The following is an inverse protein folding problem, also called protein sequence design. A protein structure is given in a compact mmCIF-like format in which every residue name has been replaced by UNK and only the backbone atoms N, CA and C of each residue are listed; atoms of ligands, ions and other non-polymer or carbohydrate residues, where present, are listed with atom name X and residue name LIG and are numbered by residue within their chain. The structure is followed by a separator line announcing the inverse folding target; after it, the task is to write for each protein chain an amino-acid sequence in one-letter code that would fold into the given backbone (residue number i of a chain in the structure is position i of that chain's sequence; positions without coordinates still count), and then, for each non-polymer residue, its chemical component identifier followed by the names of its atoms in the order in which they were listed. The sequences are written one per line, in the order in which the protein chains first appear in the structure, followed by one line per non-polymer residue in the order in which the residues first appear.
data_IF_193891212338
#
_entry.id   IF_193891212338
#
_cell.length_a   1.000
_cell.length_b   1.000
_cell.length_c   1.000
_cell.angle_alpha   90.00
_cell.angle_beta   90.00
_cell.angle_gamma   90.00
#
_symmetry.space_group_name_H-M   'P 1'
#
loop_
_entity.id
_entity.type
_entity.pdbx_description
1 polymer ?
#
# COMPACT_ATOMS: atom_id res chain seq x y z
N UNK A 1 18.92 2.57 -7.42
CA UNK A 1 17.44 2.81 -7.41
C UNK A 1 16.71 2.17 -7.81
N UNK A 2 15.93 1.89 -6.65
CA UNK A 2 14.08 1.25 -7.49
C UNK A 2 13.29 1.58 -7.32
N UNK A 3 12.36 1.06 -8.19
CA UNK A 3 11.05 1.63 -8.84
C UNK A 3 10.44 0.81 -8.59
N UNK A 4 9.15 0.80 -7.35
CA UNK A 4 8.15 -0.40 -7.64
C UNK A 4 6.74 -0.35 -8.99
N UNK A 5 6.23 -0.85 -9.39
CA UNK A 5 4.79 -0.82 -10.07
C UNK A 5 3.82 -0.27 -8.69
N UNK A 6 2.70 0.36 -9.03
CA UNK A 6 1.92 0.75 -8.30
C UNK A 6 1.04 -0.65 -7.53
N UNK A 7 0.96 -0.77 -6.74
CA UNK A 7 0.29 -1.73 -5.74
C UNK A 7 -0.98 -1.51 -5.58
N UNK A 8 -1.91 -2.28 -5.57
CA UNK A 8 -3.43 -2.49 -4.66
C UNK A 8 -4.03 -3.49 -3.86
N UNK A 9 -4.99 -3.06 -3.22
CA UNK A 9 -5.37 -3.54 -2.12
C UNK A 9 -5.94 -5.22 -2.21
N UNK A 10 -5.52 -6.01 -3.29
CA UNK A 10 -5.96 -7.48 -3.35
C UNK A 10 -4.71 -7.96 -2.47
N UNK A 11 -4.96 -9.45 -2.57
CA UNK A 11 -4.29 -10.57 -1.73
C UNK A 11 -3.60 -11.73 -3.18
N UNK A 12 -2.68 -12.26 -3.10
CA UNK A 12 -2.17 -13.21 -3.87
C UNK A 12 -3.28 -14.26 -4.67
N UNK A 13 -4.60 -14.21 -4.55
CA UNK A 13 -5.56 -14.47 -5.05
C UNK A 13 -6.37 -14.11 -5.98
N UNK A 14 -6.02 -12.57 -5.82
CA UNK A 14 -6.66 -11.38 -7.06
C UNK A 14 -8.00 -11.10 -5.96
N UNK A 15 -8.17 -11.68 -4.72
CA UNK A 15 -9.15 -11.41 -3.79
C UNK A 15 -9.08 -9.96 -3.02
N UNK A 16 -10.29 -9.19 -2.77
CA UNK A 16 -10.16 -7.58 -2.23
C UNK A 16 -10.27 -8.00 -0.79
N UNK A 17 -9.44 -7.87 0.37
CA UNK A 17 -9.13 -8.42 1.36
C UNK A 17 -10.00 -6.87 2.21
N UNK A 18 -10.83 -7.54 2.86
CA UNK A 18 -11.73 -6.87 3.81
C UNK A 18 -13.05 -5.83 2.81
N UNK A 19 -13.63 -5.33 3.56
CA UNK A 19 -14.61 -4.50 3.07
C UNK A 19 -14.62 -2.90 3.37
N UNK A 20 -13.46 -2.76 4.36
CA UNK A 20 -12.85 -1.09 5.37
C UNK A 20 -11.87 -0.94 3.99
N UNK A 21 -11.89 0.69 3.89
CA UNK A 21 -11.40 1.07 3.30
C UNK A 21 -9.58 0.98 3.68
N UNK A 22 -9.41 0.67 5.00
CA UNK A 22 -8.41 0.28 6.08
C UNK A 22 -8.12 -1.02 5.55
N UNK A 23 -8.46 -2.02 5.51
CA UNK A 23 -8.01 -3.14 5.07
C UNK A 23 -7.51 -3.18 3.65
N UNK A 24 -8.12 -2.51 2.90
CA UNK A 24 -7.75 -2.70 1.23
C UNK A 24 -6.04 -1.59 1.69
N UNK A 25 -5.85 -0.77 2.44
CA UNK A 25 -4.88 0.37 2.47
C UNK A 25 -3.86 -0.55 3.10
N UNK A 26 -4.17 -1.01 4.44
CA UNK A 26 -2.96 -2.39 4.58
C UNK A 26 -2.31 -3.29 4.03
N UNK A 27 -3.47 -4.04 3.02
CA UNK A 27 -3.31 -4.89 2.04
C UNK A 27 -2.22 -4.39 0.97
N UNK A 28 -2.25 -3.05 0.46
CA UNK A 28 -1.20 -2.23 -0.35
C UNK A 28 0.14 -2.17 0.36
N UNK A 29 -0.02 -1.71 1.89
CA UNK A 29 1.60 -1.84 2.21
C UNK A 29 1.99 -3.10 2.76
N UNK A 30 1.51 -4.19 2.78
CA UNK A 30 1.47 -5.50 2.73
C UNK A 30 2.31 -6.18 1.61
N UNK A 31 1.58 -5.86 0.44
CA UNK A 31 1.89 -6.28 -0.86
C UNK A 31 3.42 -4.99 -1.44
N UNK A 32 3.52 -4.05 -0.54
CA UNK A 32 4.91 -3.23 -0.88
C UNK A 32 5.87 -4.24 0.10
N UNK A 33 5.76 -4.09 1.18
CA UNK A 33 6.59 -4.52 2.08
C UNK A 33 7.18 -5.95 1.44
N UNK A 34 6.29 -6.84 1.18
CA UNK A 34 6.56 -8.24 0.42
C UNK A 34 7.64 -8.12 -0.92
N UNK A 35 6.93 -6.60 -2.09
CA UNK A 35 8.04 -6.44 -3.20
C UNK A 35 9.55 -6.41 -3.08
N UNK A 36 9.59 -5.03 -1.68
CA UNK A 36 10.42 -4.50 -1.18
C UNK A 36 11.77 -5.84 -0.56
N UNK A 37 11.08 -6.61 0.14
CA UNK A 37 11.85 -7.69 0.80
C UNK A 37 12.42 -8.63 0.04
N UNK A 38 11.86 -8.69 -1.51
CA UNK A 38 12.41 -9.68 -2.41
C UNK A 38 14.33 -8.75 -2.78
N UNK A 39 14.23 -7.30 -2.97
CA UNK A 39 15.03 -6.69 -2.68
C UNK A 39 15.86 -6.40 -1.95
N UNK A 40 15.57 -7.01 -0.40
CA UNK A 40 16.53 -6.75 0.71
C UNK A 40 16.80 -5.64 1.26
N UNK A 41 14.80 -4.55 0.78
CA UNK A 41 14.84 -3.76 1.13
C UNK A 41 13.78 -3.76 2.65
N UNK A 42 13.49 -2.65 3.07
CA UNK A 42 12.03 -2.42 3.82
C UNK A 42 11.39 -1.49 3.45
N UNK A 43 10.36 -0.83 4.27
CA UNK A 43 9.61 0.32 4.08
C UNK A 43 10.14 1.77 4.39
N UNK A 44 11.32 1.79 5.15
CA UNK A 44 12.58 2.03 5.83
C UNK A 44 12.94 3.34 4.69
N UNK A 45 13.47 2.54 3.61
CA UNK A 45 14.24 2.78 2.38
C UNK A 45 13.39 3.72 1.56
N UNK A 46 11.90 3.75 1.91
CA UNK A 46 11.22 4.82 0.82
C UNK A 46 11.37 5.75 0.98
N UNK A 47 11.81 6.51 0.31
CA UNK A 47 12.26 8.04 -0.03
C UNK A 47 11.09 8.79 -0.69
N UNK A 48 10.07 7.94 -1.62
CA UNK A 48 8.92 8.95 -2.24
C UNK A 48 8.06 8.23 -2.03
N UNK A 49 6.75 8.03 -1.92
CA UNK A 49 5.58 7.54 -1.55
C UNK A 49 4.61 8.32 -2.27
N UNK A 50 4.10 7.82 -3.25
CA UNK A 50 3.10 8.64 -4.53
C UNK A 50 1.53 7.59 -4.51
N UNK A 51 0.34 8.23 -3.50
CA UNK A 51 -1.07 7.43 -2.84
C UNK A 51 -1.71 7.89 -3.98
N UNK A 52 -2.86 6.95 -5.18
CA UNK A 52 -3.45 7.58 -5.32
C UNK A 52 -5.08 6.99 -4.60
N UNK A 53 -6.16 7.96 -4.37
CA UNK A 53 -7.10 7.74 -3.35
C UNK A 53 -8.18 8.04 -4.54
N UNK A 54 -9.37 7.34 -4.77
CA UNK A 54 -10.67 7.52 -5.63
C UNK A 54 -11.33 8.04 -5.11
N UNK A 55 -11.49 8.14 -4.03
CA UNK A 55 -12.40 9.18 -2.86
C UNK A 55 -11.69 10.21 -1.67
N UNK A 56 -11.68 11.44 -2.15
CA UNK A 56 -10.89 12.25 -1.16
C UNK A 56 -11.38 12.04 0.33
N UNK A 57 -12.79 12.24 0.36
CA UNK A 57 -12.69 11.97 1.78
C UNK A 57 -12.26 10.92 2.48
N UNK A 58 -11.94 9.95 2.17
CA UNK A 58 -10.61 8.94 2.92
C UNK A 58 -9.40 9.44 3.12
N UNK A 59 -8.96 10.26 2.37
CA UNK A 59 -7.59 10.83 2.97
C UNK A 59 -7.02 11.26 3.59
N UNK A 60 -8.27 11.61 4.94
CA UNK A 60 -7.93 12.16 6.47
C UNK A 60 -7.93 10.93 7.13
N UNK A 61 -8.90 9.73 7.35
CA UNK A 61 -8.18 8.50 7.52
C UNK A 61 -7.31 7.82 7.17
N UNK A 62 -6.57 7.81 6.02
CA UNK A 62 -5.42 7.54 4.92
C UNK A 62 -4.03 8.18 6.11
N UNK A 63 -4.22 9.36 6.35
CA UNK A 63 -3.16 10.25 6.51
C UNK A 63 -2.70 9.96 7.99
N UNK A 64 -3.91 9.98 8.71
CA UNK A 64 -4.03 9.78 10.32
C UNK A 64 -3.62 8.42 10.80
N UNK A 65 -4.11 7.16 9.99
CA UNK A 65 -3.84 6.11 11.03
C UNK A 65 -3.22 5.07 9.71
N UNK A 66 -2.62 5.38 8.78
CA UNK A 66 -2.00 4.75 7.71
C UNK A 66 -0.84 4.77 6.81
N UNK A 67 -0.54 6.67 6.86
CA UNK A 67 0.97 6.80 6.25
C UNK A 67 1.65 7.13 8.07
#
# INVERSE_FOLDING_TARGET
MLYLSGHVGVDSSWGVFGFAFQDEARQVFRNIASTLSAAGCTLKDAVVVRTYISDFRRLRIFQRRLA
#
